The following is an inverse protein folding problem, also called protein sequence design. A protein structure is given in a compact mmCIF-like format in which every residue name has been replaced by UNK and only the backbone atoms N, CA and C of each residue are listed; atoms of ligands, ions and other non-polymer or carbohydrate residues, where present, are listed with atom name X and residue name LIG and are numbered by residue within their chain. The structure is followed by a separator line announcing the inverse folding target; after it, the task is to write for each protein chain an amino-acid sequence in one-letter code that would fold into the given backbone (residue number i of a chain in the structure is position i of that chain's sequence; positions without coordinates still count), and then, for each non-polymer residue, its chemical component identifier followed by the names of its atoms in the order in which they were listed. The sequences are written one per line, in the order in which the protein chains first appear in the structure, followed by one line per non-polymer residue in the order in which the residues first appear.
data_IF_351841979937
#
_entry.id   IF_351841979937
#
_cell.length_a   1.000
_cell.length_b   1.000
_cell.length_c   1.000
_cell.angle_alpha   90.00
_cell.angle_beta   90.00
_cell.angle_gamma   90.00
#
_symmetry.space_group_name_H-M   'P 1'
#
loop_
_entity.id
_entity.type
_entity.pdbx_description
1 polymer ?
#
# COMPACT_ATOMS: atom_id res chain seq x y z
N UNK A 1 -36.00 34.76 -5.17
CA UNK A 1 -34.54 35.35 -4.92
C UNK A 1 -34.12 33.91 -3.35
N UNK A 2 -34.80 34.64 -2.45
CA UNK A 2 -34.99 33.65 -1.15
C UNK A 2 -34.75 32.36 -1.45
N UNK A 3 -35.46 31.54 -1.98
CA UNK A 3 -36.01 30.06 -1.71
C UNK A 3 -34.24 29.58 -2.43
N UNK A 4 -34.30 30.16 -3.48
CA UNK A 4 -33.11 29.92 -4.50
C UNK A 4 -31.43 29.33 -3.33
N UNK A 5 -31.66 31.00 -2.87
CA UNK A 5 -30.29 30.56 -2.17
C UNK A 5 -29.82 30.18 -1.12
N UNK A 6 -31.63 30.07 -0.33
CA UNK A 6 -31.25 28.52 0.77
C UNK A 6 -31.32 27.39 -0.25
N UNK A 7 -32.20 26.65 -0.83
CA UNK A 7 -32.09 25.42 -1.73
C UNK A 7 -30.23 25.53 -2.22
N UNK A 8 -29.53 26.63 -2.72
CA UNK A 8 -27.94 25.84 -2.73
C UNK A 8 -27.31 25.80 -1.63
N UNK A 9 -27.72 26.69 -1.15
CA UNK A 9 -26.99 26.59 0.31
C UNK A 9 -27.20 25.36 1.18
N UNK A 10 -28.63 24.26 1.63
CA UNK A 10 -28.81 23.07 1.73
C UNK A 10 -27.67 21.62 0.66
N UNK A 11 -28.07 22.56 -0.69
CA UNK A 11 -27.35 21.65 -1.47
C UNK A 11 -26.05 21.41 -1.23
N UNK A 12 -24.95 22.63 -1.25
CA UNK A 12 -23.86 22.64 -0.81
C UNK A 12 -23.25 22.18 0.25
N UNK A 13 -23.96 22.25 1.80
CA UNK A 13 -23.87 21.17 2.96
C UNK A 13 -24.39 20.34 2.51
N UNK A 14 -25.14 19.53 1.87
CA UNK A 14 -25.27 18.06 2.23
C UNK A 14 -24.51 17.39 1.07
N UNK A 15 -23.74 18.40 -0.18
CA UNK A 15 -22.91 17.51 -1.18
C UNK A 15 -21.02 17.73 -0.11
N UNK A 16 -21.06 18.01 0.35
CA UNK A 16 -19.75 18.76 1.74
C UNK A 16 -20.07 17.52 2.49
N UNK A 17 -20.79 17.23 2.68
CA UNK A 17 -21.17 15.85 3.83
C UNK A 17 -20.94 14.69 3.35
N UNK A 18 -21.70 14.39 2.30
CA UNK A 18 -21.38 13.22 1.36
C UNK A 18 -20.09 12.93 0.80
N UNK A 19 -19.12 14.15 0.42
CA UNK A 19 -18.00 14.08 0.33
C UNK A 19 -17.33 13.70 1.09
N UNK A 20 -17.77 14.17 2.36
CA UNK A 20 -16.61 13.99 3.85
C UNK A 20 -16.74 12.51 4.19
N UNK A 21 -18.23 11.87 4.01
CA UNK A 21 -18.45 10.82 4.63
C UNK A 21 -17.63 9.77 3.84
N UNK A 22 -17.77 9.85 2.12
CA UNK A 22 -17.20 9.00 1.38
C UNK A 22 -16.05 8.89 1.35
N UNK A 23 -15.20 10.32 1.69
CA UNK A 23 -13.31 10.40 2.06
C UNK A 23 -13.38 9.23 3.13
N UNK A 24 -13.81 9.67 4.33
CA UNK A 24 -13.70 8.53 5.66
C UNK A 24 -13.48 7.48 5.24
N UNK A 25 -15.22 6.96 4.69
CA UNK A 25 -15.17 5.46 4.00
C UNK A 25 -14.02 4.82 3.23
N UNK A 26 -13.21 5.60 2.02
CA UNK A 26 -12.10 4.99 1.28
C UNK A 26 -10.66 4.80 2.46
N UNK A 27 -10.95 5.70 3.18
CA UNK A 27 -9.66 6.08 3.85
C UNK A 27 -9.77 4.82 5.31
N UNK A 28 -10.77 4.79 5.55
CA UNK A 28 -10.80 2.77 6.65
C UNK A 28 -10.66 1.77 5.57
N UNK A 29 -10.74 2.11 4.50
CA UNK A 29 -11.00 0.79 3.76
C UNK A 29 -9.20 0.91 2.78
N UNK A 30 -8.69 1.52 2.74
CA UNK A 30 -7.56 1.88 1.97
C UNK A 30 -6.39 1.70 3.34
N UNK A 31 -6.62 2.08 4.60
CA UNK A 31 -5.95 1.50 5.97
C UNK A 31 -5.81 0.13 5.94
N UNK A 32 -7.25 -0.53 5.98
CA UNK A 32 -7.25 -2.05 5.57
C UNK A 32 -6.27 -2.86 4.64
N UNK A 33 -6.54 -2.25 3.51
CA UNK A 33 -5.39 -2.79 2.37
C UNK A 33 -4.03 -1.56 2.14
N UNK A 34 -3.33 -1.09 2.80
CA UNK A 34 -2.54 -0.73 2.81
C UNK A 34 -1.32 -1.22 2.45
N UNK A 35 -0.94 -0.65 1.00
CA UNK A 35 0.49 -1.57 0.68
C UNK A 35 1.50 -1.68 1.90
N UNK A 36 2.24 -2.51 2.39
CA UNK A 36 3.55 -2.61 3.20
C UNK A 36 4.78 -2.55 2.43
N UNK A 37 5.56 -1.75 2.08
CA UNK A 37 7.06 -1.10 1.55
C UNK A 37 7.57 -2.33 2.69
N UNK A 38 8.69 -3.22 1.73
CA UNK A 38 9.76 -4.02 1.91
C UNK A 38 10.52 -3.34 1.97
N UNK A 39 11.23 -2.50 2.74
CA UNK A 39 12.59 -1.17 2.35
C UNK A 39 13.63 -2.07 3.09
N UNK A 40 14.02 -3.20 3.47
CA UNK A 40 15.17 -3.88 3.20
C UNK A 40 15.48 -5.71 3.53
N UNK A 41 16.43 -6.30 3.26
CA UNK A 41 16.34 -7.67 3.79
C UNK A 41 17.75 -8.13 3.36
N UNK A 42 17.80 -9.11 5.02
CA UNK A 42 19.04 -9.50 4.95
C UNK A 42 18.68 -11.17 4.37
N UNK A 43 20.01 -12.33 4.62
CA UNK A 43 19.56 -13.36 4.84
C UNK A 43 21.07 -14.09 4.83
N UNK A 44 21.13 -15.51 5.20
CA UNK A 44 22.40 -16.52 5.55
C UNK A 44 21.14 -17.79 4.80
N UNK A 45 22.15 -18.36 4.00
CA UNK A 45 21.64 -19.63 3.30
C UNK A 45 22.98 -20.30 2.86
N UNK A 46 22.78 -21.38 2.71
CA UNK A 46 23.89 -22.62 1.95
C UNK A 46 24.63 -21.92 0.92
N UNK A 47 25.68 -22.70 0.72
CA UNK A 47 26.69 -22.08 -0.11
C UNK A 47 27.56 -21.04 -0.11
N UNK A 48 27.32 -20.31 1.29
CA UNK A 48 28.40 -19.00 1.96
C UNK A 48 27.32 -17.95 1.58
N UNK A 49 26.24 -18.03 1.21
CA UNK A 49 25.67 -16.82 0.55
C UNK A 49 25.17 -16.07 1.79
N UNK A 50 25.48 -14.63 2.23
CA UNK A 50 25.06 -13.86 3.13
C UNK A 50 24.78 -12.43 3.37
N UNK A 51 23.60 -12.31 1.73
CA UNK A 51 23.30 -11.15 1.89
C UNK A 51 22.54 -11.71 -0.23
N UNK A 52 21.36 -10.38 -0.05
CA UNK A 52 20.20 -10.79 -0.96
C UNK A 52 20.89 -10.70 -1.98
N UNK A 53 21.87 -9.80 -2.39
CA UNK A 53 22.63 -10.23 -3.91
C UNK A 53 24.10 -11.56 -3.77
N UNK A 54 24.15 -11.78 -3.10
CA UNK A 54 24.79 -13.29 -3.14
C UNK A 54 23.08 -14.53 -3.53
N UNK A 55 22.21 -13.99 -2.93
CA UNK A 55 21.21 -14.64 -2.95
C UNK A 55 20.92 -14.93 -4.48
N UNK A 56 20.87 -13.61 -5.24
CA UNK A 56 20.24 -13.43 -6.49
C UNK A 56 20.92 -14.08 -7.38
N UNK A 57 22.61 -14.33 -7.20
CA UNK A 57 23.82 -14.57 -8.16
C UNK A 57 23.56 -16.09 -7.92
N UNK A 58 23.49 -16.77 -7.13
CA UNK A 58 22.62 -18.22 -6.68
C UNK A 58 21.83 -18.58 -7.82
N UNK A 59 20.30 -17.96 -7.43
CA UNK A 59 19.27 -18.31 -8.19
C UNK A 59 19.58 -17.70 -9.37
N UNK A 60 19.88 -16.75 -10.06
CA UNK A 60 19.72 -16.64 -11.55
C UNK A 60 20.59 -16.96 -12.46
N UNK A 61 22.05 -17.96 -11.36
CA UNK A 61 22.92 -18.92 -11.73
C UNK A 61 22.84 -20.71 -11.88
N UNK A 62 21.47 -20.43 -11.51
CA UNK A 62 20.89 -21.72 -10.87
C UNK A 62 21.64 -22.49 -10.56
N UNK A 63 22.93 -22.12 -9.52
CA UNK A 63 23.82 -22.54 -9.09
C UNK A 63 22.86 -23.98 -7.66
N UNK A 64 23.25 -25.19 -7.70
CA UNK A 64 22.96 -26.08 -6.51
C UNK A 64 23.91 -25.55 -5.09
N UNK A 65 23.72 -25.38 -4.05
CA UNK A 65 24.63 -25.18 -3.26
C UNK A 65 24.30 -26.10 -2.09
N UNK A 66 23.47 -27.48 -2.73
CA UNK A 66 23.41 -28.60 -1.11
C UNK A 66 24.68 -29.33 -1.22
N UNK A 67 25.34 -29.53 0.35
CA UNK A 67 26.63 -30.15 0.59
C UNK A 67 26.32 -30.93 1.33
N UNK A 68 27.01 -32.58 1.35
CA UNK A 68 27.20 -33.51 2.15
C UNK A 68 27.42 -32.95 3.87
#
# INVERSE_FOLDING_TARGET
MANDEKLRGYLKRATTELQQTRRRLRDMEDREREPIAIIGMACRYPGGVASPEDLWRVVAGGVDVVSE
#
